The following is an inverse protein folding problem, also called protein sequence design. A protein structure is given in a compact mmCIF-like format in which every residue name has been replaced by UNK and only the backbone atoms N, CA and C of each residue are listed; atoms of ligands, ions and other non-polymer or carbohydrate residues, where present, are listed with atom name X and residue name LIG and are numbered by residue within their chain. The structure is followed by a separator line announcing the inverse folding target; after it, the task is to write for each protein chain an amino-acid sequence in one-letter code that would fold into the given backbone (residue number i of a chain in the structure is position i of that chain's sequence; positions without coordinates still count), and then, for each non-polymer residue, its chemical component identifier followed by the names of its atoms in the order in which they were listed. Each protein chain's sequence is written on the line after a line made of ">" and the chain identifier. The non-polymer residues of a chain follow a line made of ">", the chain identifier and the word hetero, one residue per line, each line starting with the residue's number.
data_IF_013735542516
#
_entry.id   IF_013735542516
#
_cell.length_a   1.000
_cell.length_b   1.000
_cell.length_c   1.000
_cell.angle_alpha   90.00
_cell.angle_beta   90.00
_cell.angle_gamma   90.00
#
_symmetry.space_group_name_H-M   'P 1'
#
loop_
_entity.id
_entity.type
_entity.pdbx_description
1 polymer ?
#
# COMPACT_ATOMS: atom_id res chain seq x y z
N UNK A 1 -1.20 8.88 28.14
CA UNK A 1 -1.33 9.96 26.80
C UNK A 1 -2.18 9.03 25.78
N UNK A 2 -3.54 9.82 26.08
CA UNK A 2 -4.83 8.66 26.17
C UNK A 2 -4.98 9.03 23.98
N UNK A 3 -5.94 8.12 23.83
CA UNK A 3 -6.36 8.20 22.02
C UNK A 3 -6.36 9.14 21.80
N UNK A 4 -7.32 10.63 22.63
CA UNK A 4 -7.69 11.92 22.08
C UNK A 4 -6.58 12.21 21.89
N UNK A 5 -5.97 12.57 22.94
CA UNK A 5 -4.63 13.60 23.47
C UNK A 5 -3.84 13.30 22.18
N UNK A 6 -3.90 12.20 21.37
CA UNK A 6 -3.12 12.01 20.01
C UNK A 6 -3.90 12.43 18.75
N UNK A 7 -5.36 12.11 18.57
CA UNK A 7 -6.12 12.60 17.67
C UNK A 7 -5.92 14.24 18.19
N UNK A 8 -6.05 15.01 19.00
CA UNK A 8 -6.07 16.40 19.28
C UNK A 8 -4.19 16.92 19.02
N UNK A 9 -3.27 16.40 18.68
CA UNK A 9 -1.70 16.50 18.40
C UNK A 9 -2.17 16.40 17.23
N UNK A 10 -2.67 15.80 16.09
CA UNK A 10 -2.14 15.42 15.22
C UNK A 10 -3.05 17.08 14.38
N UNK A 11 -4.57 16.84 14.90
CA UNK A 11 -5.32 18.02 14.31
C UNK A 11 -4.48 19.86 14.82
N UNK A 12 -4.10 19.21 15.79
CA UNK A 12 -3.14 20.99 16.41
C UNK A 12 -1.75 20.91 15.11
N UNK A 13 -1.40 20.20 14.93
CA UNK A 13 -0.25 19.87 13.96
C UNK A 13 -0.41 19.96 12.73
N UNK A 14 -1.78 19.56 11.89
CA UNK A 14 -2.43 19.78 10.96
C UNK A 14 -2.53 21.25 10.62
N UNK A 15 -3.28 22.06 11.66
CA UNK A 15 -3.73 23.40 12.04
C UNK A 15 -2.70 24.21 11.58
N UNK A 16 -1.37 23.98 12.16
CA UNK A 16 -0.08 25.07 12.62
C UNK A 16 0.71 25.07 10.88
N UNK A 17 0.33 23.54 10.47
CA UNK A 17 1.11 23.26 8.97
C UNK A 17 0.28 24.32 7.66
N UNK A 18 -0.92 24.39 7.87
CA UNK A 18 -1.67 24.41 7.37
C UNK A 18 -2.06 26.13 7.53
N UNK A 19 -1.33 26.69 8.45
CA UNK A 19 -0.95 28.20 8.70
C UNK A 19 -0.03 28.94 8.34
N UNK A 20 0.58 27.68 8.35
CA UNK A 20 2.62 28.55 7.96
C UNK A 20 2.58 28.43 6.35
N UNK A 21 1.76 27.28 5.60
CA UNK A 21 1.73 27.10 4.66
C UNK A 21 1.36 28.94 3.74
N UNK A 22 -0.15 29.33 4.44
CA UNK A 22 -0.87 30.22 4.15
C UNK A 22 0.10 31.48 4.29
N UNK A 23 0.45 31.49 5.13
CA UNK A 23 1.50 33.03 5.81
C UNK A 23 2.58 33.11 3.89
N UNK A 24 2.56 32.63 3.19
CA UNK A 24 3.82 32.04 2.09
C UNK A 24 5.44 32.33 2.65
N UNK A 25 5.65 32.09 4.15
CA UNK A 25 6.91 32.70 4.45
C UNK A 25 8.16 31.28 4.77
N UNK A 26 7.38 30.19 4.19
CA UNK A 26 8.14 29.16 4.43
C UNK A 26 9.49 28.93 3.23
N UNK A 27 10.41 28.96 3.41
CA UNK A 27 11.42 28.83 2.58
C UNK A 27 11.39 27.61 1.88
N UNK A 28 12.09 27.80 0.49
CA UNK A 28 12.14 27.05 -0.13
C UNK A 28 12.24 25.14 -0.13
N UNK A 29 13.56 25.06 0.62
CA UNK A 29 13.99 24.20 1.62
C UNK A 29 12.92 23.15 2.14
N UNK A 30 12.30 23.57 2.90
CA UNK A 30 11.31 23.09 3.69
C UNK A 30 9.52 22.97 3.10
N UNK A 31 9.60 23.37 1.88
CA UNK A 31 8.25 23.80 1.37
C UNK A 31 7.33 22.74 0.99
N UNK A 32 8.82 22.20 -0.05
CA UNK A 32 8.56 20.37 0.20
C UNK A 32 8.08 19.27 1.34
N UNK A 33 9.07 18.90 2.25
CA UNK A 33 8.32 18.51 3.12
C UNK A 33 7.44 18.82 3.89
N UNK A 34 7.00 19.87 4.08
CA UNK A 34 5.70 20.97 4.89
C UNK A 34 4.49 20.26 3.99
N UNK A 35 4.74 20.80 2.57
CA UNK A 35 3.25 20.53 2.00
C UNK A 35 3.00 18.91 1.91
N UNK A 36 4.61 18.19 1.96
CA UNK A 36 3.67 16.41 2.19
C UNK A 36 3.40 16.34 3.42
N UNK A 37 3.87 16.65 4.36
CA UNK A 37 3.18 16.54 5.89
C UNK A 37 1.85 16.28 5.75
N UNK A 38 2.17 17.79 5.56
CA UNK A 38 0.42 18.92 5.48
C UNK A 38 -0.85 17.63 4.74
N UNK A 39 -0.31 16.87 3.49
CA UNK A 39 -1.03 16.30 2.07
C UNK A 39 -1.48 14.81 3.94
N UNK A 40 -0.16 14.24 3.99
CA UNK A 40 -0.33 12.97 4.57
C UNK A 40 -1.59 13.20 6.26
N UNK A 41 -1.01 14.43 6.83
CA UNK A 41 -1.97 14.73 7.71
C UNK A 41 -3.54 14.94 7.38
N UNK A 42 -4.02 15.76 6.44
CA UNK A 42 -4.87 15.76 5.68
C UNK A 42 -6.12 14.37 5.73
N UNK A 43 -5.70 13.52 5.28
CA UNK A 43 -6.45 12.81 5.12
C UNK A 43 -6.52 12.29 6.63
N UNK A 44 -5.75 12.42 7.63
CA UNK A 44 -6.22 11.41 9.03
C UNK A 44 -7.27 12.93 9.67
N UNK A 45 -6.95 13.43 9.67
CA UNK A 45 -7.37 15.07 10.15
C UNK A 45 -9.06 15.01 9.67
N UNK A 46 -9.16 14.56 8.28
CA UNK A 46 -10.59 14.38 7.86
C UNK A 46 -11.48 13.09 8.14
N UNK A 47 -10.83 12.17 8.29
CA UNK A 47 -11.31 10.81 9.52
C UNK A 47 -11.73 11.05 10.93
N UNK A 48 -10.52 12.21 11.50
CA UNK A 48 -10.90 12.19 13.39
C UNK A 48 -12.43 13.33 12.82
N UNK A 49 -12.04 14.43 12.00
CA UNK A 49 -13.64 14.81 11.78
C UNK A 49 -14.81 14.08 11.52
N UNK A 50 -14.98 13.38 10.63
CA UNK A 50 -15.96 12.56 10.61
C UNK A 50 -16.45 11.73 11.57
N UNK A 51 -15.72 10.90 12.39
CA UNK A 51 -15.66 10.30 13.43
C UNK A 51 -16.18 11.37 14.51
N UNK A 52 -15.62 12.39 15.06
CA UNK A 52 -16.55 13.17 15.96
C UNK A 52 -17.69 13.56 15.47
N UNK A 53 -18.34 14.06 14.31
CA UNK A 53 -19.75 14.42 13.90
C UNK A 53 -20.07 13.06 13.78
N UNK A 54 -20.08 12.10 13.65
CA UNK A 54 -21.27 10.96 14.13
C UNK A 54 -21.26 10.16 15.21
N UNK A 55 -19.84 10.89 15.99
CA UNK A 55 -20.36 10.49 17.72
C UNK A 55 -21.33 11.72 18.29
N UNK A 56 -21.16 12.77 17.75
CA UNK A 56 -21.75 14.22 17.73
C UNK A 56 -23.92 14.23 17.54
N UNK A 57 -23.81 13.29 16.33
CA UNK A 57 -25.05 13.00 15.86
C UNK A 57 -25.48 11.63 16.36
N UNK A 58 -24.83 11.06 16.97
CA UNK A 58 -25.29 10.01 18.09
C UNK A 58 -25.31 9.91 19.65
N UNK A 59 -24.84 11.01 19.88
CA UNK A 59 -25.35 12.10 21.20
C UNK A 59 -26.32 12.63 21.13
N UNK A 60 -26.40 13.33 19.92
CA UNK A 60 -27.89 14.06 19.80
C UNK A 60 -29.28 13.10 19.69
N UNK A 61 -29.05 11.90 18.91
CA UNK A 61 -30.41 11.17 18.13
C UNK A 61 -30.59 10.51 19.76
N UNK A 62 -29.40 9.81 21.26
CA UNK A 62 -29.39 9.46 22.07
C UNK A 62 -30.48 10.20 22.96
N UNK A 63 -29.91 11.83 23.39
CA UNK A 63 -30.80 12.53 23.83
C UNK A 63 -32.25 12.54 23.51
N UNK A 64 -32.74 12.37 22.21
CA UNK A 64 -34.21 12.34 21.26
C UNK A 64 -35.01 11.15 21.51
N UNK A 65 -34.18 10.56 22.60
CA UNK A 65 -34.90 8.89 22.93
C UNK A 65 -36.06 8.84 23.59
N UNK A 66 -35.99 10.01 24.37
CA UNK A 66 -37.02 10.24 25.47
C UNK A 66 -37.91 11.05 25.33
N UNK A 67 -37.80 11.60 24.14
CA UNK A 67 -38.62 12.97 23.33
C UNK A 67 -39.95 12.47 23.13
N UNK A 68 -41.35 12.69 23.21
CA UNK A 68 -42.59 12.16 23.06
C UNK A 68 -43.23 11.93 21.17
N UNK A 69 -42.14 13.21 20.63
CA UNK A 69 -42.35 13.54 19.05
C UNK A 69 -41.29 13.24 18.40
N UNK A 70 -40.18 12.61 18.86
CA UNK A 70 -38.61 12.82 17.96
C UNK A 70 -38.31 11.19 18.62
N UNK A 71 -38.60 10.19 19.37
CA UNK A 71 -37.81 9.06 20.28
C UNK A 71 -38.24 7.90 19.29
N UNK A 72 -39.30 7.94 18.51
CA UNK A 72 -39.72 6.56 17.33
C UNK A 72 -38.49 6.88 16.19
N UNK A 73 -38.65 8.24 15.86
CA UNK A 73 -37.78 8.43 14.38
C UNK A 73 -35.96 8.30 14.94
N UNK A 74 -35.52 8.82 16.14
CA UNK A 74 -34.35 8.89 16.53
C UNK A 74 -33.93 7.18 17.11
N UNK A 75 -34.98 5.90 17.48
CA UNK A 75 -34.55 4.95 17.44
C UNK A 75 -34.53 4.09 16.31
N UNK A 76 -35.23 4.81 15.14
CA UNK A 76 -34.80 3.90 14.23
C UNK A 76 -33.58 4.37 13.37
N UNK A 77 -33.06 5.48 13.59
CA UNK A 77 -32.10 6.40 12.69
C UNK A 77 -30.34 5.75 13.33
N UNK A 78 -30.80 5.74 14.98
CA UNK A 78 -29.12 5.41 15.45
C UNK A 78 -28.79 4.13 15.44
N UNK A 79 -29.01 3.03 14.90
CA UNK A 79 -28.50 1.78 14.43
C UNK A 79 -27.94 1.81 13.21
N UNK A 80 -28.60 3.12 12.67
CA UNK A 80 -27.63 2.69 10.96
C UNK A 80 -26.38 3.66 11.60
N UNK A 81 -26.36 4.65 11.93
CA UNK A 81 -25.36 6.01 12.44
C UNK A 81 -24.51 5.03 13.62
N UNK A 82 -24.58 4.01 14.22
CA UNK A 82 -24.02 3.12 15.05
C UNK A 82 -22.84 2.60 14.43
N UNK A 83 -23.53 1.91 13.24
CA UNK A 83 -22.92 1.08 12.46
C UNK A 83 -21.72 1.75 11.90
N UNK A 84 -22.35 3.15 11.08
CA UNK A 84 -21.61 4.17 10.19
C UNK A 84 -20.66 4.71 10.87
N UNK A 85 -20.33 4.55 12.46
CA UNK A 85 -19.62 5.34 13.42
C UNK A 85 -18.44 4.25 13.79
N UNK A 86 -18.74 3.09 14.19
CA UNK A 86 -17.99 1.57 13.64
C UNK A 86 -17.32 1.52 12.64
N UNK A 87 -17.78 2.08 11.65
CA UNK A 87 -16.80 2.07 10.21
C UNK A 87 -15.83 3.00 9.99
N UNK A 88 -16.18 4.15 10.62
CA UNK A 88 -15.28 5.17 10.89
C UNK A 88 -14.34 5.12 11.63
N UNK A 89 -14.22 4.42 12.75
CA UNK A 89 -13.64 4.19 13.79
C UNK A 89 -12.35 2.84 13.31
N UNK A 90 -12.73 2.13 12.78
CA UNK A 90 -12.27 1.40 11.99
C UNK A 90 -11.15 1.43 10.63
N UNK A 91 -11.58 2.69 10.27
CA UNK A 91 -10.84 3.21 9.18
C UNK A 91 -10.06 4.02 9.22
N UNK A 92 -10.11 4.65 10.76
CA UNK A 92 -9.54 5.70 11.60
C UNK A 92 -8.40 4.67 11.86
N UNK A 93 -8.48 3.75 12.60
CA UNK A 93 -7.48 2.78 13.35
C UNK A 93 -6.48 2.54 12.10
N UNK A 94 -6.81 1.93 10.76
CA UNK A 94 -6.04 1.58 9.34
C UNK A 94 -5.01 3.00 9.41
N UNK A 95 -5.79 3.90 9.60
CA UNK A 95 -5.13 5.32 8.81
C UNK A 95 -3.87 5.81 10.48
N UNK A 96 -3.61 5.04 11.39
CA UNK A 96 -3.23 5.40 12.69
C UNK A 96 -1.86 5.05 12.63
N UNK A 97 -1.93 3.70 11.87
CA UNK A 97 -0.88 2.26 12.10
C UNK A 97 0.26 3.27 11.58
N UNK A 98 1.29 3.08 12.21
CA UNK A 98 2.50 3.62 11.79
C UNK A 98 3.18 2.89 10.20
N UNK A 99 3.72 3.81 9.46
CA UNK A 99 3.63 3.66 7.66
C UNK A 99 5.37 3.37 7.74
N UNK A 100 5.47 2.48 7.35
CA UNK A 100 7.04 2.41 6.90
C UNK A 100 7.61 3.21 6.03
N UNK A 101 8.49 4.16 6.22
CA UNK A 101 8.75 4.76 5.04
C UNK A 101 9.52 4.33 4.11
N UNK A 102 9.70 2.72 3.51
CA UNK A 102 10.04 2.30 2.79
C UNK A 102 8.90 2.02 2.18
N UNK A 103 7.26 2.49 2.75
CA UNK A 103 6.11 2.05 1.54
C UNK A 103 6.33 3.04 0.55
N UNK A 104 6.66 4.20 0.68
CA UNK A 104 6.29 4.89 -0.25
C UNK A 104 7.22 5.02 -1.26
N UNK A 105 8.11 4.42 -1.09
CA UNK A 105 9.49 4.13 -2.37
C UNK A 105 9.03 3.16 -3.58
N UNK A 106 10.15 3.59 -4.55
CA UNK A 106 10.06 2.41 -5.44
C UNK A 106 10.32 1.37 -5.03
N UNK A 107 10.48 0.25 -5.92
CA UNK A 107 10.87 -1.26 -5.84
C UNK A 107 12.01 -1.51 -6.78
N UNK A 108 13.22 -2.70 -6.24
CA UNK A 108 13.34 -3.42 -7.36
C UNK A 108 12.91 -4.60 -6.86
N UNK A 109 12.36 -5.41 -8.25
CA UNK A 109 12.08 -6.56 -8.17
C UNK A 109 12.90 -7.36 -9.18
N UNK A 110 13.28 -8.51 -8.37
CA UNK A 110 14.05 -9.33 -9.17
C UNK A 110 13.68 -10.72 -9.04
N UNK A 111 13.43 -11.60 -10.29
CA UNK A 111 12.48 -12.65 -10.72
C UNK A 111 13.69 -13.94 -10.82
N UNK A 112 13.99 -14.73 -10.72
CA UNK A 112 14.55 -16.09 -10.90
C UNK A 112 14.45 -17.62 -10.81
N UNK A 113 14.50 -18.33 -11.73
CA UNK A 113 13.81 -19.39 -12.30
C UNK A 113 15.03 -20.51 -10.97
N UNK A 114 14.21 -21.07 -10.18
CA UNK A 114 14.31 -22.22 -9.08
C UNK A 114 14.29 -23.31 -9.55
N UNK A 115 14.09 -24.61 -8.70
CA UNK A 115 14.06 -25.67 -9.26
C UNK A 115 12.99 -26.20 -10.21
N UNK A 116 13.35 -26.90 -11.57
CA UNK A 116 12.58 -27.56 -12.44
C UNK A 116 12.98 -27.39 -13.84
N UNK A 117 14.54 -27.17 -13.99
CA UNK A 117 14.83 -26.62 -15.25
C UNK A 117 14.58 -25.70 -15.78
N UNK A 118 13.70 -26.11 -17.59
CA UNK A 118 13.66 -25.54 -18.03
C UNK A 118 12.08 -24.77 -17.89
N UNK A 119 10.95 -25.45 -17.70
CA UNK A 119 10.29 -25.04 -16.98
C UNK A 119 9.85 -24.15 -16.02
N UNK A 120 10.88 -24.56 -15.03
CA UNK A 120 11.00 -23.22 -13.86
C UNK A 120 11.36 -22.07 -13.85
N UNK A 121 12.36 -21.81 -15.34
CA UNK A 121 12.82 -20.75 -16.26
C UNK A 121 11.24 -20.15 -17.18
N UNK A 122 10.42 -21.03 -17.81
CA UNK A 122 9.31 -20.52 -18.36
C UNK A 122 8.71 -20.11 -16.94
N UNK A 123 8.45 -20.83 -16.33
CA UNK A 123 7.61 -19.96 -15.22
C UNK A 123 8.01 -18.53 -14.38
N UNK A 124 9.66 -18.37 -14.29
CA UNK A 124 9.41 -17.12 -13.91
C UNK A 124 9.80 -16.03 -14.88
N UNK A 125 9.34 -16.40 -16.23
CA UNK A 125 9.08 -15.60 -17.34
C UNK A 125 6.90 -15.13 -17.01
N UNK A 126 6.74 -16.08 -16.68
CA UNK A 126 5.05 -15.81 -16.63
C UNK A 126 5.29 -15.15 -15.49
N UNK A 127 6.33 -15.31 -13.94
CA UNK A 127 6.17 -14.00 -12.91
C UNK A 127 6.49 -12.62 -13.03
N UNK A 128 7.70 -12.59 -14.26
CA UNK A 128 7.99 -11.51 -14.41
C UNK A 128 7.06 -10.75 -15.56
N UNK A 129 6.51 -11.32 -16.76
CA UNK A 129 4.92 -10.71 -17.12
C UNK A 129 3.97 -10.29 -16.35
N UNK A 130 3.51 -11.50 -15.34
CA UNK A 130 2.75 -10.80 -14.23
C UNK A 130 3.21 -9.50 -13.87
N UNK A 131 4.01 -9.34 -13.27
CA UNK A 131 4.63 -8.30 -12.43
C UNK A 131 4.51 -7.05 -13.12
N UNK A 132 5.17 -6.76 -14.51
CA UNK A 132 4.65 -5.89 -15.96
C UNK A 132 3.49 -5.61 -15.66
N UNK A 133 2.77 -6.69 -16.27
CA UNK A 133 1.17 -6.10 -16.69
C UNK A 133 0.58 -5.96 -15.50
N UNK A 134 1.02 -5.96 -14.09
CA UNK A 134 0.28 -5.53 -12.68
C UNK A 134 0.83 -4.05 -12.66
N UNK A 135 1.79 -3.61 -13.14
CA UNK A 135 2.59 -2.61 -12.96
C UNK A 135 2.15 -1.18 -14.17
N UNK A 136 2.04 -2.28 -14.72
CA UNK A 136 1.03 -1.42 -16.27
C UNK A 136 -0.54 -1.06 -15.51
N UNK A 137 -1.20 -1.47 -15.06
CA UNK A 137 -2.72 -1.62 -14.65
C UNK A 137 -2.63 -0.28 -13.49
N UNK A 138 -1.59 -0.78 -12.76
CA UNK A 138 -0.99 0.75 -11.46
C UNK A 138 -0.70 1.58 -11.99
N UNK A 139 -0.23 2.10 -13.43
CA UNK A 139 0.20 3.01 -14.04
C UNK A 139 1.20 3.32 -13.69
N UNK A 140 2.43 2.01 -13.27
CA UNK A 140 4.09 2.46 -12.63
C UNK A 140 4.54 2.47 -13.57
N UNK A 141 5.90 3.17 -13.50
CA UNK A 141 7.18 3.28 -14.61
C UNK A 141 7.93 2.27 -14.63
N UNK A 142 7.93 0.85 -15.23
CA UNK A 142 9.00 -0.09 -15.03
C UNK A 142 9.93 -0.18 -16.31
N UNK A 143 10.84 -0.13 -15.34
CA UNK A 143 12.47 -0.03 -16.40
C UNK A 143 13.55 -1.41 -16.02
N UNK A 144 13.26 -2.01 -16.37
CA UNK A 144 14.36 -3.13 -16.96
C UNK A 144 15.67 -3.34 -16.66
N UNK A 145 16.51 -3.74 -15.78
CA UNK A 145 17.84 -3.39 -15.44
C UNK A 145 18.48 -4.67 -16.17
N UNK A 146 18.30 -5.69 -16.01
CA UNK A 146 18.46 -6.91 -16.67
C UNK A 146 17.74 -8.00 -16.98
N UNK A 147 18.05 -8.52 -17.83
CA UNK A 147 17.52 -9.93 -18.42
C UNK A 147 17.84 -10.95 -18.63
N UNK A 148 18.33 -11.83 -18.49
CA UNK A 148 18.56 -13.71 -18.87
C UNK A 148 17.71 -14.44 -19.27
N UNK A 149 17.61 -14.54 -20.39
CA UNK A 149 16.44 -15.51 -21.36
C UNK A 149 17.36 -16.73 -21.30
N UNK A 150 16.38 -17.57 -21.19
CA UNK A 150 17.07 -19.38 -21.72
C UNK A 150 16.63 -19.34 -23.51
N UNK A 151 17.47 -20.33 -24.50
CA UNK A 151 17.25 -20.75 -25.30
C UNK A 151 16.06 -21.01 -25.63
N UNK A 152 14.47 -21.51 -24.91
CA UNK A 152 13.47 -21.98 -24.74
C UNK A 152 12.17 -20.46 -24.69
N UNK A 153 12.61 -19.32 -24.51
CA UNK A 153 12.20 -18.18 -24.29
C UNK A 153 11.37 -18.07 -22.76
N UNK A 154 12.65 -18.90 -21.95
CA UNK A 154 12.16 -18.17 -20.28
C UNK A 154 13.21 -17.14 -20.08
N UNK A 155 12.91 -17.18 -18.81
CA UNK A 155 14.16 -16.26 -17.68
C UNK A 155 14.54 -16.98 -17.08
N UNK A 156 16.04 -16.86 -17.11
CA UNK A 156 16.74 -17.25 -15.96
C UNK A 156 16.91 -16.11 -14.61
N UNK A 157 17.21 -15.46 -14.87
CA UNK A 157 16.78 -13.95 -14.23
C UNK A 157 16.68 -12.79 -14.72
N UNK A 158 15.84 -12.20 -14.16
CA UNK A 158 15.65 -10.60 -14.44
C UNK A 158 15.84 -9.65 -13.50
N UNK A 159 16.26 -8.39 -13.55
CA UNK A 159 16.22 -7.50 -12.44
C UNK A 159 15.29 -5.91 -13.31
N UNK A 160 14.08 -5.79 -12.51
CA UNK A 160 13.30 -4.61 -13.43
C UNK A 160 13.10 -3.46 -12.16
N UNK A 161 13.11 -2.50 -12.37
CA UNK A 161 13.21 -1.37 -10.89
C UNK A 161 11.44 -0.79 -11.22
N UNK A 162 10.31 -0.38 -10.45
CA UNK A 162 9.12 -0.28 -10.76
C UNK A 162 9.11 0.53 -9.67
N UNK A 163 8.99 2.29 -10.56
CA UNK A 163 8.66 3.38 -9.59
C UNK A 163 7.24 4.00 -9.40
N UNK A 164 6.72 4.41 -8.84
CA UNK A 164 5.14 4.91 -8.71
C UNK A 164 4.64 5.36 -7.46
N UNK A 165 3.64 5.66 -6.96
CA UNK A 165 2.95 5.55 -5.83
C UNK A 165 2.68 4.21 -4.47
N UNK A 166 3.11 4.28 -3.94
CA UNK A 166 3.48 2.97 -2.93
C UNK A 166 3.53 1.69 -3.63
N UNK A 167 4.39 1.43 -4.05
CA UNK A 167 4.71 0.43 -4.90
C UNK A 167 5.69 -0.58 -4.10
N UNK A 168 6.56 -0.12 -3.26
CA UNK A 168 7.00 -0.58 -2.20
C UNK A 168 6.02 -1.16 -1.18
N UNK A 169 5.07 -0.71 -0.69
CA UNK A 169 4.14 -1.16 0.15
C UNK A 169 3.33 -2.19 -0.64
N UNK A 170 2.87 -2.43 -1.83
CA UNK A 170 2.33 -3.57 -2.46
C UNK A 170 3.00 -4.86 -2.86
N UNK A 171 4.49 -4.31 -3.29
CA UNK A 171 5.28 -5.53 -3.53
C UNK A 171 5.78 -6.26 -2.70
N UNK A 172 6.09 -5.51 -1.60
CA UNK A 172 6.94 -6.12 -0.94
C UNK A 172 6.77 -7.35 0.11
N UNK A 173 5.42 -8.03 -0.06
CA UNK A 173 5.10 -9.22 0.87
C UNK A 173 5.01 -10.45 -0.60
N UNK A 174 5.42 -9.92 -2.01
CA UNK A 174 5.72 -10.92 -3.07
C UNK A 174 6.83 -12.10 -3.05
N UNK A 175 7.85 -10.88 -1.96
CA UNK A 175 9.05 -11.69 -1.71
C UNK A 175 9.15 -12.90 -1.58
N UNK A 176 9.63 -13.97 -2.08
CA UNK A 176 9.69 -15.78 -1.41
C UNK A 176 9.97 -15.89 -2.78
N UNK A 177 9.21 -17.61 -1.99
CA UNK A 177 9.04 -19.02 -3.18
C UNK A 177 7.91 -18.45 -3.78
N UNK A 178 7.73 -18.99 -5.46
CA UNK A 178 6.36 -19.10 -6.08
C UNK A 178 6.59 -20.50 -6.42
N UNK A 179 5.40 -20.88 -6.50
CA UNK A 179 5.20 -22.55 -6.86
C UNK A 179 4.02 -22.65 -7.98
N UNK A 180 4.61 -23.33 -8.71
CA UNK A 180 3.85 -23.95 -9.70
C UNK A 180 3.13 -25.61 -9.69
N UNK A 181 2.23 -26.10 -10.16
CA UNK A 181 2.30 -27.52 -10.63
C UNK A 181 1.24 -27.46 -11.37
N UNK A 182 1.77 -27.71 -13.13
CA UNK A 182 0.93 -27.52 -14.11
C UNK A 182 1.57 -28.94 -15.02
N UNK A 183 1.48 -29.45 -16.10
CA UNK A 183 1.97 -29.92 -17.00
C UNK A 183 2.86 -29.10 -17.95
N UNK A 184 4.12 -29.33 -17.84
CA UNK A 184 4.75 -28.39 -18.72
C UNK A 184 4.91 -28.34 -20.01
N UNK A 185 5.29 -27.05 -20.59
CA UNK A 185 5.11 -27.01 -22.20
C UNK A 185 5.98 -28.06 -23.01
N UNK A 186 7.28 -28.53 -22.40
CA UNK A 186 8.22 -29.37 -22.19
C UNK A 186 7.77 -30.55 -21.86
N UNK A 187 6.59 -31.28 -22.01
CA UNK A 187 6.35 -32.66 -21.17
C UNK A 187 5.25 -32.94 -22.23
N UNK A 188 5.70 -34.01 -23.07
CA UNK A 188 5.08 -34.73 -24.05
C UNK A 188 4.27 -36.06 -23.40
N UNK A 189 3.95 -36.05 -22.54
CA UNK A 189 3.07 -37.48 -21.96
C UNK A 189 2.08 -36.78 -20.80
N UNK A 190 2.15 -35.95 -20.53
CA UNK A 190 0.87 -34.74 -19.83
C UNK A 190 0.97 -35.20 -18.18
N UNK A 191 2.27 -35.37 -17.89
CA UNK A 191 2.68 -35.76 -16.56
C UNK A 191 2.60 -34.17 -15.58
N UNK A 192 2.10 -34.05 -14.76
CA UNK A 192 2.14 -32.68 -13.54
C UNK A 192 3.24 -33.06 -13.44
N UNK A 193 4.10 -31.60 -13.60
CA UNK A 193 5.67 -31.30 -12.84
C UNK A 193 5.28 -30.37 -11.94
N UNK A 194 6.40 -30.26 -10.33
CA UNK A 194 6.04 -28.89 -9.98
C UNK A 194 7.47 -28.17 -10.49
N UNK A 195 7.66 -27.05 -10.91
CA UNK A 195 8.57 -25.62 -10.67
C UNK A 195 8.51 -24.89 -9.68
N UNK A 196 9.28 -24.11 -9.71
CA UNK A 196 9.54 -23.14 -8.52
C UNK A 196 10.72 -21.55 -9.08
N UNK A 197 10.12 -21.03 -8.59
CA UNK A 197 11.05 -19.53 -8.62
C UNK A 197 11.23 -18.36 -7.99
N UNK A 198 11.85 -17.74 -7.31
CA UNK A 198 12.43 -16.91 -6.46
C UNK A 198 11.68 -15.56 -7.39
N UNK A 199 11.21 -14.63 -5.91
CA UNK A 199 10.74 -13.37 -6.69
C UNK A 199 11.89 -12.55 -5.26
N UNK A 200 12.20 -11.05 -5.65
CA UNK A 200 12.95 -10.49 -4.23
C UNK A 200 12.78 -9.08 -4.86
N UNK A 201 12.24 -8.65 -3.75
CA UNK A 201 11.74 -7.24 -3.41
C UNK A 201 12.22 -6.48 -2.34
N UNK A 202 13.05 -5.24 -3.04
CA UNK A 202 13.43 -4.73 -2.73
C UNK A 202 13.44 -2.87 -2.53
N UNK A 203 13.19 -2.16 -1.46
CA UNK A 203 13.03 -0.75 -1.46
C UNK A 203 14.31 -0.19 -2.26
N UNK A 204 14.48 0.66 -3.22
CA UNK A 204 15.08 1.30 -4.86
C UNK A 204 16.28 2.03 -3.21
N UNK A 205 16.09 2.22 -2.34
CA UNK A 205 17.48 2.67 -1.64
C UNK A 205 18.18 1.84 -0.48
N UNK A 206 17.96 0.98 -0.89
CA UNK A 206 18.02 -0.22 -0.18
C UNK A 206 20.03 -0.27 0.35
N UNK A 207 20.69 -0.35 1.23
CA UNK A 207 22.10 -0.23 1.33
C UNK A 207 22.90 -0.79 0.33
N UNK A 208 22.21 -2.00 -0.10
CA UNK A 208 23.41 -2.86 -0.91
C UNK A 208 23.59 -2.73 -2.50
N UNK A 209 22.31 -1.52 -3.02
CA UNK A 209 22.83 -1.36 -4.32
C UNK A 209 24.37 -0.92 -5.04
N UNK A 210 24.83 0.06 -3.54
CA UNK A 210 26.51 0.16 -3.67
C UNK A 210 27.82 -0.40 -4.03
N UNK A 211 27.16 -1.85 -3.52
CA UNK A 211 28.49 -3.14 -3.84
C UNK A 211 28.26 -3.71 -4.93
N UNK A 212 27.76 -3.41 -6.72
CA UNK A 212 27.76 -3.90 -7.52
C UNK A 212 28.56 -3.00 -8.64
N UNK A 213 29.38 -2.12 -8.30
CA UNK A 213 30.32 -1.51 -9.34
C UNK A 213 31.39 -1.60 -9.06
N UNK A 214 32.16 -2.34 -8.99
CA UNK A 214 33.81 -2.59 -9.28
C UNK A 214 34.11 -3.64 -9.79
#
# INVERSE_FOLDING_TARGET
>A
MSLDDKLNAILARHEEIGARLSTGEVPPSELAALSKEYSDLSTVAAAIGERRELEREAADLEAMLEDEELGELAASELPELRDRLAEAERALQVLLLPRDEADARSAIVEVRAGTGGDEAALFAGDLLAMYRRYAEMRRWKVEMLSHSQTPLGGCKEAVMSVAGKDVFARLKYESGTHRVQRVPETESQGRIHTSAASASIRSSNSPWMTRSSL
#
